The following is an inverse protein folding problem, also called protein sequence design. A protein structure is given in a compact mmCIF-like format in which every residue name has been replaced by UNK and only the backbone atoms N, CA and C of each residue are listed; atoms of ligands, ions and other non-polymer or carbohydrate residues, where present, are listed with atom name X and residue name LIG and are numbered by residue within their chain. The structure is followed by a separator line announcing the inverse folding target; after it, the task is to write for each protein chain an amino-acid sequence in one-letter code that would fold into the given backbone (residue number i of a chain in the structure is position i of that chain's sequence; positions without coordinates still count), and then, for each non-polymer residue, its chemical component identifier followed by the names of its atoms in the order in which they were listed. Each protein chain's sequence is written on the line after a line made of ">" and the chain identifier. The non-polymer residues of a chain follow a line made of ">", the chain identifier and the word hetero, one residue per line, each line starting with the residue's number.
data_IF_097338328156
#
_entry.id   IF_097338328156
#
_cell.length_a   1.000
_cell.length_b   1.000
_cell.length_c   1.000
_cell.angle_alpha   90.00
_cell.angle_beta   90.00
_cell.angle_gamma   90.00
#
_symmetry.space_group_name_H-M   'P 1'
#
loop_
_entity.id
_entity.type
_entity.pdbx_description
1 polymer ?
#
# COMPACT_ATOMS: atom_id res chain seq x y z
N UNK A 1 -37.20 2.11 -42.23
CA UNK A 1 -38.47 1.90 -40.41
C UNK A 1 -37.69 2.46 -39.55
N UNK A 2 -36.82 3.52 -39.39
CA UNK A 2 -36.34 3.47 -38.22
C UNK A 2 -36.27 3.07 -37.01
N UNK A 3 -35.89 2.78 -35.99
CA UNK A 3 -36.65 2.75 -34.71
C UNK A 3 -35.87 3.56 -33.76
N UNK A 4 -36.14 4.49 -33.20
CA UNK A 4 -35.72 5.11 -32.65
C UNK A 4 -35.88 4.53 -30.76
N UNK A 5 -34.81 4.35 -30.42
CA UNK A 5 -34.57 3.72 -28.92
C UNK A 5 -34.89 4.59 -27.79
N UNK A 6 -35.45 4.71 -26.99
CA UNK A 6 -35.69 6.09 -26.12
C UNK A 6 -35.26 5.25 -24.86
N UNK A 7 -34.59 5.13 -24.30
CA UNK A 7 -34.62 4.49 -22.68
C UNK A 7 -33.64 4.78 -21.71
N UNK A 8 -33.90 5.35 -20.75
CA UNK A 8 -33.34 5.76 -19.57
C UNK A 8 -32.09 4.90 -18.98
N UNK A 9 -30.98 4.57 -19.61
CA UNK A 9 -30.00 3.92 -18.88
C UNK A 9 -29.42 4.66 -17.57
N UNK A 10 -29.63 4.11 -16.82
CA UNK A 10 -29.14 4.42 -15.50
C UNK A 10 -27.86 3.14 -14.69
N UNK A 11 -27.15 3.35 -14.39
CA UNK A 11 -26.50 2.19 -14.14
C UNK A 11 -26.26 2.23 -12.49
N UNK A 12 -27.06 0.95 -12.26
CA UNK A 12 -27.18 0.12 -10.95
C UNK A 12 -25.67 -0.08 -11.17
N UNK A 13 -24.85 0.98 -9.97
CA UNK A 13 -23.76 0.01 -9.17
C UNK A 13 -24.44 -0.79 -7.87
N UNK A 14 -23.84 -1.90 -7.86
CA UNK A 14 -24.20 -2.86 -6.95
C UNK A 14 -23.71 -2.63 -5.98
N UNK A 15 -22.45 -1.62 -6.06
CA UNK A 15 -21.40 -1.61 -4.54
C UNK A 15 -21.82 -0.04 -4.24
N UNK A 16 -22.07 -0.23 -2.53
CA UNK A 16 -22.46 0.97 -1.91
C UNK A 16 -21.34 2.09 -2.06
N UNK A 17 -21.74 2.98 -2.10
CA UNK A 17 -20.61 4.65 -2.35
C UNK A 17 -19.79 4.18 -0.84
N UNK A 18 -18.59 4.57 -1.49
CA UNK A 18 -17.24 4.56 -0.90
C UNK A 18 -16.91 5.83 -0.16
N UNK A 19 -16.42 5.38 0.95
CA UNK A 19 -16.14 6.92 2.00
C UNK A 19 -15.75 7.88 1.54
N UNK A 20 -15.00 8.98 1.78
CA UNK A 20 -14.58 9.95 1.64
C UNK A 20 -13.06 9.93 2.13
N UNK A 21 -12.16 10.24 0.77
CA UNK A 21 -10.90 10.07 0.88
C UNK A 21 -10.29 10.45 2.04
N UNK A 22 -11.00 11.19 3.01
CA UNK A 22 -9.93 12.12 3.76
C UNK A 22 -10.24 11.20 5.55
N UNK A 23 -11.23 9.43 5.42
CA UNK A 23 -11.27 8.64 6.33
C UNK A 23 -11.34 7.47 6.18
N UNK A 24 -9.90 7.06 5.49
CA UNK A 24 -9.86 5.73 4.61
C UNK A 24 -9.18 4.53 5.58
N UNK A 25 -8.61 5.23 6.97
CA UNK A 25 -8.15 4.49 7.98
C UNK A 25 -8.02 5.42 9.21
N UNK A 26 -9.43 5.54 9.57
CA UNK A 26 -9.52 6.18 10.70
C UNK A 26 -9.37 5.45 12.15
N UNK A 27 -8.87 4.47 12.39
CA UNK A 27 -8.43 3.62 13.10
C UNK A 27 -7.15 3.46 13.18
N UNK A 28 -6.39 4.16 12.30
CA UNK A 28 -5.56 3.90 12.29
C UNK A 28 -4.03 5.46 13.13
N UNK A 29 -3.68 4.93 14.17
CA UNK A 29 -2.58 6.00 14.92
C UNK A 29 -1.88 6.70 13.88
N UNK A 30 -0.95 5.89 13.36
CA UNK A 30 0.30 6.58 12.31
C UNK A 30 0.74 5.89 11.00
N UNK A 31 0.51 6.30 10.10
CA UNK A 31 0.84 5.99 8.86
C UNK A 31 2.13 6.08 8.56
N UNK A 32 3.00 5.27 8.19
CA UNK A 32 4.56 5.56 7.57
C UNK A 32 4.64 4.64 6.55
N UNK A 33 5.32 6.09 5.19
CA UNK A 33 5.63 5.83 4.07
C UNK A 33 7.20 5.08 4.49
N UNK A 34 7.47 3.92 3.63
CA UNK A 34 8.71 3.34 3.57
C UNK A 34 9.55 3.81 2.37
N UNK A 35 10.48 4.37 1.97
CA UNK A 35 10.48 4.82 0.50
C UNK A 35 12.05 4.60 0.18
N UNK A 36 12.41 4.10 -1.34
CA UNK A 36 14.02 4.38 -1.59
C UNK A 36 14.00 4.93 -2.70
N UNK A 37 15.23 5.55 -3.22
CA UNK A 37 14.74 6.24 -4.49
C UNK A 37 16.05 5.51 -5.53
N UNK A 38 15.96 4.00 -5.16
CA UNK A 38 16.72 3.02 -6.36
C UNK A 38 16.44 1.46 -5.76
N UNK A 39 15.62 0.41 -6.41
CA UNK A 39 15.69 -0.52 -5.92
C UNK A 39 16.92 -1.25 -5.46
N UNK A 40 17.02 -2.50 -4.60
CA UNK A 40 17.88 -3.55 -4.01
C UNK A 40 18.73 -2.46 -2.71
N UNK A 41 18.35 -1.75 -2.18
CA UNK A 41 19.03 -0.54 -1.37
C UNK A 41 18.29 -1.60 0.23
N UNK A 42 17.69 -2.54 -0.15
CA UNK A 42 17.14 -3.09 1.21
C UNK A 42 15.72 -2.88 2.02
N UNK A 43 14.75 -1.54 1.19
CA UNK A 43 14.23 -1.11 1.69
C UNK A 43 12.84 -2.24 2.09
N UNK A 44 13.05 -3.09 1.92
CA UNK A 44 11.38 -4.16 2.12
C UNK A 44 12.06 -4.78 3.37
N UNK A 45 13.16 -5.09 3.54
CA UNK A 45 13.96 -5.54 4.39
C UNK A 45 13.47 -4.47 5.57
N UNK A 46 14.22 -3.62 5.79
CA UNK A 46 13.72 -2.13 6.61
C UNK A 46 12.56 -2.24 7.08
N UNK A 47 11.32 -2.11 6.33
CA UNK A 47 9.92 -2.24 6.07
C UNK A 47 9.35 -3.27 7.33
N UNK A 48 9.74 -4.86 6.67
CA UNK A 48 9.47 -5.88 7.53
C UNK A 48 9.77 -5.82 9.06
N UNK A 49 11.64 -5.87 9.14
CA UNK A 49 12.23 -5.75 10.39
C UNK A 49 11.48 -4.86 11.40
N UNK A 50 11.34 -3.40 10.97
CA UNK A 50 10.55 -2.31 11.71
C UNK A 50 9.28 -2.68 12.06
N UNK A 51 8.48 -3.26 11.28
CA UNK A 51 6.57 -3.84 11.57
C UNK A 51 6.90 -4.97 12.61
N UNK A 52 7.99 -6.13 12.63
CA UNK A 52 7.65 -7.01 13.33
C UNK A 52 8.59 -6.44 14.82
N UNK A 53 9.80 -5.58 14.84
CA UNK A 53 10.59 -5.07 16.37
C UNK A 53 8.82 -4.43 16.62
N UNK A 54 8.00 -3.41 16.13
CA UNK A 54 6.54 -2.44 16.76
C UNK A 54 6.15 -3.78 17.61
N UNK A 55 5.75 -4.86 16.64
CA UNK A 55 4.90 -5.56 16.88
C UNK A 55 5.36 -6.77 18.43
N UNK A 56 6.57 -6.62 18.36
CA UNK A 56 7.32 -7.62 19.45
C UNK A 56 7.67 -6.13 20.65
N UNK A 57 7.25 -5.14 20.67
CA UNK A 57 7.41 -3.88 21.65
C UNK A 57 5.44 -3.59 21.89
N UNK A 58 4.71 -4.78 21.53
CA UNK A 58 3.07 -4.42 22.09
C UNK A 58 2.44 -3.91 21.18
N UNK A 59 2.77 -3.22 20.08
CA UNK A 59 2.06 -2.03 19.25
C UNK A 59 1.42 -3.25 18.14
N UNK A 60 -0.12 -2.74 17.91
CA UNK A 60 -0.79 -3.65 16.96
C UNK A 60 -0.17 -2.90 15.30
N UNK A 61 0.23 -3.64 14.62
CA UNK A 61 1.16 -3.07 13.31
C UNK A 61 0.54 -3.94 11.89
N UNK A 62 0.00 -3.26 11.22
CA UNK A 62 0.07 -3.55 10.03
C UNK A 62 1.44 -3.53 9.22
N UNK A 63 0.91 -3.99 7.92
CA UNK A 63 2.33 -4.22 6.68
C UNK A 63 1.84 -4.13 5.25
N UNK A 64 1.59 -2.98 4.73
CA UNK A 64 1.24 -3.26 3.45
C UNK A 64 2.61 -2.91 1.98
N UNK A 65 2.73 -3.96 1.42
CA UNK A 65 3.46 -4.18 0.49
C UNK A 65 3.02 -3.57 -0.92
N UNK A 66 3.37 -2.14 -1.17
CA UNK A 66 2.64 -1.24 -2.30
C UNK A 66 3.89 -1.92 -3.89
N UNK A 67 5.42 -2.68 -3.61
CA UNK A 67 5.97 -3.20 -4.80
C UNK A 67 5.47 -3.80 -5.56
N UNK A 68 4.67 -3.69 -6.82
CA UNK A 68 4.37 -4.29 -7.51
C UNK A 68 5.11 -5.42 -8.49
N UNK A 69 6.37 -4.56 -8.76
CA UNK A 69 7.38 -4.70 -9.92
C UNK A 69 8.44 -6.17 -8.81
N UNK A 70 8.52 -5.71 -7.32
CA UNK A 70 9.37 -6.82 -7.02
C UNK A 70 9.06 -6.83 -5.08
N UNK A 71 7.95 -7.47 -5.42
CA UNK A 71 7.22 -7.71 -4.16
C UNK A 71 8.25 -8.55 -3.41
N UNK A 72 8.59 -8.68 -2.27
CA UNK A 72 9.26 -9.17 -1.36
C UNK A 72 8.94 -9.95 0.16
N UNK A 73 8.24 -8.73 0.26
CA UNK A 73 7.51 -9.12 2.09
C UNK A 73 6.36 -10.22 1.93
N UNK A 74 6.07 -10.59 1.14
CA UNK A 74 5.19 -12.21 1.64
C UNK A 74 6.83 -13.60 1.85
N UNK A 75 7.94 -13.71 1.23
CA UNK A 75 8.59 -14.11 1.35
C UNK A 75 9.77 -14.02 2.67
N UNK A 76 9.85 -12.89 3.20
CA UNK A 76 10.37 -12.55 4.00
C UNK A 76 9.41 -13.00 5.60
N UNK A 77 8.14 -12.90 5.71
CA UNK A 77 7.54 -13.77 6.18
C UNK A 77 7.22 -14.99 5.66
N UNK A 78 8.14 -15.28 5.16
CA UNK A 78 7.25 -17.17 4.46
C UNK A 78 6.11 -17.28 4.84
N UNK A 79 5.68 -16.70 3.71
CA UNK A 79 3.74 -16.42 3.37
C UNK A 79 3.36 -16.75 1.69
N UNK A 80 4.35 -16.87 1.19
CA UNK A 80 4.36 -16.70 -0.41
C UNK A 80 3.21 -17.75 -0.83
N UNK A 81 2.56 -19.10 -0.38
CA UNK A 81 1.40 -19.88 -0.15
C UNK A 81 0.40 -19.10 0.07
N UNK A 82 0.05 -17.80 1.03
CA UNK A 82 -1.02 -17.35 1.37
C UNK A 82 -1.75 -16.85 0.10
N UNK A 83 -3.20 -17.46 0.28
CA UNK A 83 -4.29 -16.91 -0.16
C UNK A 83 -5.40 -15.86 0.49
N UNK A 84 -4.69 -14.58 0.57
CA UNK A 84 -5.87 -13.81 1.45
C UNK A 84 -7.24 -13.98 0.85
N UNK A 85 -8.36 -14.30 1.42
CA UNK A 85 -9.63 -14.19 1.55
C UNK A 85 -10.36 -13.15 1.55
N UNK A 86 -11.67 -13.36 0.94
CA UNK A 86 -12.47 -11.73 1.20
C UNK A 86 -13.24 -12.44 2.31
N UNK A 87 -14.32 -11.87 2.90
CA UNK A 87 -15.32 -11.76 3.58
C UNK A 87 -16.09 -11.30 3.64
N UNK A 88 -17.25 -11.10 3.57
CA UNK A 88 -18.70 -10.70 3.65
C UNK A 88 -19.19 -9.73 4.83
N UNK A 89 -18.62 -8.43 5.08
CA UNK A 89 -18.69 -7.90 6.38
C UNK A 89 -19.67 -6.74 5.99
N UNK A 90 -20.71 -6.25 6.39
CA UNK A 90 -21.78 -5.56 6.36
C UNK A 90 -22.16 -5.05 4.47
N UNK A 91 -22.12 -6.26 4.28
CA UNK A 91 -22.33 -6.48 3.01
C UNK A 91 -21.45 -5.82 1.97
N UNK A 92 -20.11 -5.72 2.67
CA UNK A 92 -18.73 -5.31 1.61
C UNK A 92 -17.86 -6.82 1.26
N UNK A 93 -17.51 -6.95 0.55
CA UNK A 93 -16.43 -7.89 0.95
C UNK A 93 -15.06 -7.40 0.70
N UNK A 94 -14.91 -7.86 2.20
CA UNK A 94 -13.40 -6.99 2.53
C UNK A 94 -12.47 -8.46 3.09
N UNK A 95 -10.82 -8.09 2.43
CA UNK A 95 -9.82 -9.05 2.57
C UNK A 95 -9.23 -9.02 3.97
N UNK A 96 -8.97 -10.23 4.23
CA UNK A 96 -8.94 -10.74 5.45
C UNK A 96 -7.39 -10.36 5.02
N UNK A 97 -5.97 -9.95 6.22
CA UNK A 97 -4.79 -9.62 5.41
C UNK A 97 -4.28 -10.98 6.25
N UNK A 98 -3.51 -11.47 6.06
CA UNK A 98 -2.11 -13.11 6.43
C UNK A 98 -1.79 -11.89 7.74
N UNK A 99 -2.09 -12.53 9.07
CA UNK A 99 -1.16 -12.58 10.02
C UNK A 99 0.19 -13.50 10.10
N UNK A 100 1.45 -12.82 10.42
CA UNK A 100 2.53 -13.20 10.87
C UNK A 100 3.36 -12.80 11.88
N UNK A 101 4.32 -12.89 12.82
CA UNK A 101 5.20 -12.17 13.49
C UNK A 101 4.28 -10.95 14.37
N UNK A 102 3.21 -11.38 14.89
CA UNK A 102 2.00 -10.47 15.31
C UNK A 102 1.62 -9.14 14.50
N UNK A 103 2.03 -9.09 13.07
CA UNK A 103 2.04 -7.95 11.96
C UNK A 103 0.65 -8.70 11.28
N UNK A 104 0.08 -7.57 11.02
CA UNK A 104 -1.17 -8.15 10.08
C UNK A 104 -0.28 -7.49 8.43
N UNK A 105 -0.44 -8.23 7.14
CA UNK A 105 0.32 -8.36 6.63
C UNK A 105 -0.42 -8.00 5.50
N UNK A 106 -0.48 -7.18 4.31
CA UNK A 106 -1.08 -7.30 2.73
C UNK A 106 -0.10 -6.83 1.98
N UNK A 107 -0.13 -7.88 0.65
CA UNK A 107 1.02 -7.70 -0.81
C UNK A 107 0.35 -7.47 -1.76
N UNK A 108 0.17 -6.97 -2.63
CA UNK A 108 0.05 -6.92 -4.07
C UNK A 108 0.48 -8.23 -5.13
N UNK A 109 1.52 -8.75 -4.02
CA UNK A 109 2.28 -10.07 -4.64
C UNK A 109 1.57 -11.30 -4.10
N UNK A 110 0.40 -11.16 -3.25
CA UNK A 110 -0.73 -12.22 -3.23
C UNK A 110 -1.59 -12.70 -4.22
N UNK A 111 -2.20 -11.26 -5.30
CA UNK A 111 -2.67 -11.45 -6.18
C UNK A 111 -2.21 -11.36 -7.50
N UNK A 112 -0.73 -11.60 -7.51
CA UNK A 112 -0.27 -11.53 -8.90
C UNK A 112 0.19 -13.18 -9.05
N UNK A 113 0.25 -13.59 -10.21
CA UNK A 113 1.36 -15.31 -10.58
C UNK A 113 2.74 -14.55 -10.60
N UNK A 114 3.88 -15.56 -9.73
CA UNK A 114 5.29 -15.01 -9.54
C UNK A 114 5.84 -15.36 -10.73
N UNK A 115 5.15 -16.12 -11.78
CA UNK A 115 6.17 -17.02 -13.10
C UNK A 115 5.75 -15.87 -14.21
N UNK A 116 4.55 -15.38 -14.17
CA UNK A 116 3.93 -14.44 -15.50
C UNK A 116 4.40 -13.00 -14.96
N UNK A 117 5.14 -11.99 -16.23
CA UNK A 117 5.47 -10.77 -15.60
C UNK A 117 4.05 -9.71 -15.59
N UNK A 118 3.98 -9.24 -14.50
CA UNK A 118 2.82 -8.29 -14.28
C UNK A 118 2.97 -7.23 -15.11
N UNK A 119 1.74 -7.43 -16.27
CA UNK A 119 1.23 -6.37 -16.88
C UNK A 119 0.47 -5.42 -16.13
N UNK A 120 0.69 -4.81 -14.98
CA UNK A 120 -0.56 -4.01 -14.16
C UNK A 120 -0.03 -2.47 -15.11
N UNK A 121 -0.57 -1.60 -15.66
CA UNK A 121 -0.54 -0.38 -16.32
C UNK A 121 -0.72 0.57 -15.10
N UNK A 122 -0.07 1.72 -14.62
CA UNK A 122 -0.35 2.69 -13.93
C UNK A 122 -1.50 2.53 -13.18
N UNK A 123 -2.37 2.96 -13.48
CA UNK A 123 -3.76 3.26 -13.19
C UNK A 123 -4.77 1.78 -12.43
N UNK A 124 -4.16 0.79 -12.83
CA UNK A 124 -4.42 -0.59 -12.18
C UNK A 124 -4.01 -0.69 -11.29
N UNK A 125 -2.63 -0.73 -10.93
CA UNK A 125 -1.54 -0.54 -10.00
C UNK A 125 -2.09 0.39 -8.64
N UNK A 126 -2.77 1.62 -9.57
CA UNK A 126 -2.93 2.76 -8.56
C UNK A 126 -4.74 2.64 -8.06
N UNK A 127 -5.44 1.88 -8.42
CA UNK A 127 -6.60 1.64 -8.00
C UNK A 127 -6.71 0.15 -7.17
N UNK A 128 -5.84 -0.61 -7.36
CA UNK A 128 -5.71 -1.88 -6.69
C UNK A 128 -5.26 -1.39 -4.78
N UNK A 129 -3.90 -0.94 -5.07
CA UNK A 129 -3.67 -0.26 -3.71
C UNK A 129 -4.61 0.20 -3.13
N UNK A 130 -5.66 1.35 -4.01
CA UNK A 130 -6.46 1.74 -3.01
C UNK A 130 -7.33 0.79 -2.28
N UNK A 131 -7.98 -0.19 -3.35
CA UNK A 131 -8.30 -1.36 -2.68
C UNK A 131 -7.95 -1.94 -1.49
N UNK A 132 -6.23 -2.49 -1.57
CA UNK A 132 -5.54 -2.72 -0.31
C UNK A 132 -5.89 -2.25 1.12
N UNK A 133 -6.34 -0.98 1.05
CA UNK A 133 -6.20 0.35 1.77
C UNK A 133 -7.27 0.52 2.45
N UNK A 134 -8.40 -0.05 1.49
CA UNK A 134 -10.00 0.39 2.13
C UNK A 134 -10.52 -0.91 1.99
N UNK A 135 -10.72 -1.80 1.56
CA UNK A 135 -11.04 -3.35 1.11
C UNK A 135 -10.49 -4.12 2.80
N UNK A 136 -10.21 -3.97 3.32
CA UNK A 136 -9.28 -4.86 4.07
C UNK A 136 -9.37 -4.55 5.39
N UNK A 137 -9.61 -5.73 6.65
CA UNK A 137 -10.03 -5.81 7.98
C UNK A 137 -8.81 -5.18 8.57
N UNK A 138 -7.86 -4.23 8.20
CA UNK A 138 -7.43 -4.18 9.37
C UNK A 138 -7.26 -3.38 10.46
N UNK A 139 -8.66 -3.29 11.23
CA UNK A 139 -8.91 -2.93 12.89
C UNK A 139 -8.33 -1.73 13.19
N UNK A 140 -8.01 -1.70 14.37
CA UNK A 140 -7.14 -0.46 14.80
C UNK A 140 -5.68 -0.74 15.33
N UNK A 141 -4.76 -0.33 14.41
CA UNK A 141 -3.48 0.15 14.61
C UNK A 141 -2.97 1.13 15.26
N UNK A 142 -1.65 0.65 15.51
CA UNK A 142 -0.92 1.56 16.18
C UNK A 142 0.26 2.45 14.98
N UNK A 143 0.32 1.09 14.59
CA UNK A 143 1.28 1.96 13.44
C UNK A 143 1.01 1.39 12.19
N UNK A 144 0.63 1.74 11.12
CA UNK A 144 0.35 0.94 9.46
C UNK A 144 1.77 0.98 8.90
N UNK A 145 2.51 0.71 8.22
CA UNK A 145 3.83 0.74 7.46
C UNK A 145 3.37 0.02 6.03
N UNK A 146 3.90 1.36 5.14
CA UNK A 146 3.48 0.72 3.65
C UNK A 146 5.09 0.81 3.40
N UNK A 147 5.30 0.19 2.67
CA UNK A 147 6.42 -0.68 1.44
C UNK A 147 6.39 0.10 0.45
N UNK A 148 6.72 0.76 0.06
CA UNK A 148 6.58 1.48 -1.24
C UNK A 148 7.25 1.14 -2.20
N UNK A 149 6.86 1.12 -4.00
CA UNK A 149 8.26 0.96 -4.63
C UNK A 149 9.24 2.02 -4.96
N UNK A 150 10.98 1.41 -5.61
CA UNK A 150 11.69 1.87 -5.33
C UNK A 150 11.30 3.35 -6.30
N UNK A 151 11.95 4.70 -6.28
CA UNK A 151 11.44 5.98 -6.96
C UNK A 151 10.76 6.60 -6.15
N UNK A 152 10.06 7.60 -8.10
CA UNK A 152 9.29 8.22 -7.49
C UNK A 152 8.17 8.04 -8.58
N UNK A 153 7.10 6.66 -8.58
CA UNK A 153 6.23 6.18 -9.32
C UNK A 153 4.82 7.39 -8.74
N UNK A 154 4.17 6.94 -9.67
CA UNK A 154 2.45 7.28 -9.91
C UNK A 154 2.24 6.67 -8.38
N UNK A 155 2.17 5.71 -7.76
CA UNK A 155 2.01 4.75 -6.49
C UNK A 155 2.73 5.67 -5.50
N UNK A 156 3.62 6.21 -5.41
CA UNK A 156 3.80 7.14 -4.65
C UNK A 156 3.35 8.51 -4.63
N UNK A 157 2.69 9.09 -4.95
CA UNK A 157 1.33 10.00 -5.44
C UNK A 157 -0.01 9.82 -4.94
N UNK A 158 -0.17 8.52 -5.38
CA UNK A 158 -1.55 7.49 -5.18
C UNK A 158 -1.49 7.43 -3.64
N UNK A 159 -0.50 7.05 -3.19
CA UNK A 159 -0.41 6.88 -1.43
C UNK A 159 -0.52 8.23 -0.83
N UNK A 160 0.02 9.51 -1.16
CA UNK A 160 -0.01 10.69 -0.36
C UNK A 160 -1.26 11.54 -0.69
N UNK A 161 -1.75 11.24 -1.86
CA UNK A 161 -3.15 11.52 -2.21
C UNK A 161 -4.16 10.71 -1.39
N UNK A 162 -3.90 9.75 -1.02
CA UNK A 162 -5.43 9.04 -0.40
C UNK A 162 -5.17 8.69 1.02
N UNK A 163 -3.86 8.94 1.18
CA UNK A 163 -3.95 8.63 2.62
C UNK A 163 -2.89 10.09 3.54
N UNK A 164 -3.51 11.01 4.69
CA UNK A 164 -2.72 11.61 5.26
C UNK A 164 -1.88 10.78 6.14
N UNK A 165 -0.48 10.45 5.58
CA UNK A 165 0.60 10.33 6.21
C UNK A 165 1.32 10.78 7.10
N UNK A 166 1.96 10.16 8.23
CA UNK A 166 1.73 10.73 9.81
C UNK A 166 3.75 11.26 9.41
N UNK A 167 4.45 10.27 8.51
CA UNK A 167 5.90 10.34 8.32
C UNK A 167 6.31 9.50 7.32
N UNK A 168 7.13 9.79 6.99
CA UNK A 168 8.24 8.82 6.14
C UNK A 168 9.74 8.67 6.44
N UNK A 169 10.29 6.70 6.27
CA UNK A 169 11.35 6.59 6.32
C UNK A 169 12.16 6.05 5.22
N UNK A 170 13.17 7.20 4.22
CA UNK A 170 13.62 6.82 3.39
C UNK A 170 15.34 6.22 3.70
N UNK A 171 15.10 4.87 3.08
CA UNK A 171 16.21 3.84 3.16
C UNK A 171 16.96 4.09 2.27
N UNK A 172 18.36 4.11 1.70
CA UNK A 172 19.37 4.08 0.97
C UNK A 172 20.98 3.41 1.22
N UNK A 173 21.54 3.30 0.26
CA UNK A 173 22.92 2.84 0.83
C UNK A 173 24.53 3.73 0.05
N UNK A 174 25.20 3.92 1.32
CA UNK A 174 26.10 4.99 0.88
C UNK A 174 26.45 5.15 -0.72
N UNK A 175 26.00 4.19 -1.45
CA UNK A 175 26.55 4.83 -3.04
C UNK A 175 26.22 5.57 -3.51
N UNK A 176 26.88 6.85 -4.25
CA UNK A 176 26.36 7.95 -4.35
C UNK A 176 25.38 8.32 -5.56
N UNK A 177 25.37 7.40 -6.02
CA UNK A 177 23.94 6.93 -7.26
C UNK A 177 22.75 6.73 -5.91
N UNK A 178 22.74 6.24 -5.21
CA UNK A 178 21.67 6.06 -4.25
C UNK A 178 21.34 7.04 -3.60
N UNK A 179 22.66 7.76 -2.84
CA UNK A 179 22.35 9.01 -1.91
C UNK A 179 21.27 10.18 -3.41
N UNK A 180 22.02 10.15 -4.00
CA UNK A 180 21.15 10.91 -4.78
C UNK A 180 19.50 10.75 -5.73
N UNK A 181 19.44 9.64 -5.42
CA UNK A 181 18.08 9.58 -5.46
C UNK A 181 17.37 9.61 -4.27
N UNK A 182 17.99 9.36 -3.14
CA UNK A 182 17.05 9.12 -2.02
C UNK A 182 16.88 10.95 -1.24
N UNK A 183 18.27 11.98 -2.01
CA UNK A 183 17.65 13.12 -1.88
C UNK A 183 16.17 13.27 -2.60
N UNK A 184 15.93 12.84 -3.90
CA UNK A 184 15.04 12.93 -4.72
C UNK A 184 13.76 12.65 -4.14
N UNK A 185 13.63 11.37 -3.30
CA UNK A 185 12.84 10.93 -2.45
C UNK A 185 12.26 11.44 -1.33
N UNK A 186 13.11 12.46 -0.57
CA UNK A 186 12.96 13.57 0.54
C UNK A 186 12.55 14.18 0.43
N UNK A 187 12.42 15.07 -0.89
CA UNK A 187 12.37 16.50 -1.83
C UNK A 187 10.69 16.27 -1.95
N UNK A 188 10.46 14.89 -2.28
CA UNK A 188 8.81 14.33 -2.74
C UNK A 188 7.82 14.50 -1.65
N UNK A 189 8.70 14.19 -0.08
CA UNK A 189 8.22 14.03 0.91
C UNK A 189 7.65 15.13 1.55
N UNK A 190 8.89 16.22 1.83
CA UNK A 190 8.78 17.56 2.32
C UNK A 190 8.66 18.54 1.23
N UNK A 191 8.20 18.49 0.10
CA UNK A 191 7.73 19.24 -0.68
C UNK A 191 6.46 20.53 0.00
N UNK A 192 5.95 21.15 0.07
CA UNK A 192 4.90 22.18 0.51
C UNK A 192 3.73 21.58 0.15
N UNK A 193 3.30 20.86 -0.65
CA UNK A 193 2.31 20.57 -1.39
C UNK A 193 2.16 19.13 -0.47
N UNK A 194 2.55 18.25 0.04
CA UNK A 194 2.59 16.83 1.03
C UNK A 194 3.12 17.23 2.16
N UNK A 195 3.53 17.98 2.81
CA UNK A 195 4.36 18.39 4.09
C UNK A 195 4.60 17.05 4.91
N UNK A 196 5.15 16.00 4.19
CA UNK A 196 5.05 14.63 5.31
C UNK A 196 6.85 14.83 6.12
N UNK A 197 6.62 14.37 7.13
CA UNK A 197 8.13 14.78 7.53
C UNK A 197 8.60 13.46 7.84
N UNK A 198 9.90 13.19 7.26
CA UNK A 198 11.02 12.51 7.35
C UNK A 198 10.98 12.32 8.84
N UNK A 199 11.42 10.66 9.41
CA UNK A 199 11.50 10.56 10.55
C UNK A 199 13.17 9.79 10.37
#
# INVERSE_FOLDING_TARGET
>A
KDVEIKGNISVRSLQSERPPVDKLLPKVKNIIGVSSGKGGVGKSTVATNLAVALAKHGYKVGLLDADISGSSIPKMFQVEDARPYAEKIEGRDMIVPVEKYGVKLLSIGFFVDPDQPTLWRGGMASNALKQLINDVVWEELDYFLIDLPPGTSDIHLTVLQTLTMTGAVVVSTPQEVALADARKGINMFTNPKMNVPIL
#
